data_IF_131624519637
#
_entry.id   IF_131624519637
#
_cell.length_a   1.000
_cell.length_b   1.000
_cell.length_c   1.000
_cell.angle_alpha   90.00
_cell.angle_beta   90.00
_cell.angle_gamma   90.00
#
_symmetry.space_group_name_H-M   'P 1'
#
loop_
_entity.id
_entity.type
_entity.pdbx_description
1 polymer ?
#
# COMPACT_ATOMS: atom_id res chain seq x y z
N UNK A 1 -37.04 16.96 -22.07
CA UNK A 1 -36.49 15.61 -22.63
C UNK A 1 -35.17 15.70 -22.20
N UNK A 2 -35.03 15.46 -20.98
CA UNK A 2 -33.56 15.55 -20.32
C UNK A 2 -33.14 13.63 -20.86
N UNK A 3 -32.06 14.15 -21.93
CA UNK A 3 -31.15 13.41 -22.42
C UNK A 3 -29.96 12.96 -20.80
N UNK A 4 -30.20 11.25 -20.75
CA UNK A 4 -29.81 11.02 -20.04
C UNK A 4 -28.39 10.89 -20.42
N UNK A 5 -27.12 11.74 -19.27
CA UNK A 5 -25.53 11.04 -20.45
C UNK A 5 -25.27 9.39 -20.98
N UNK A 6 -25.35 9.23 -21.85
CA UNK A 6 -24.57 8.05 -22.14
C UNK A 6 -23.74 7.02 -20.97
N UNK A 7 -24.15 6.09 -20.23
CA UNK A 7 -23.57 5.18 -19.76
C UNK A 7 -22.20 4.66 -20.87
N UNK A 8 -21.66 5.17 -20.97
CA UNK A 8 -20.05 4.16 -21.80
C UNK A 8 -19.89 3.28 -20.61
N UNK A 9 -20.17 2.30 -21.64
CA UNK A 9 -19.58 1.23 -20.91
C UNK A 9 -18.17 0.83 -20.96
N UNK A 10 -18.04 0.91 -19.45
CA UNK A 10 -16.66 1.01 -19.27
C UNK A 10 -15.76 -0.31 -19.01
N UNK A 11 -15.61 -0.81 -19.99
CA UNK A 11 -15.18 -2.13 -20.39
C UNK A 11 -13.70 -1.97 -20.28
N UNK A 12 -13.30 -2.12 -18.68
CA UNK A 12 -11.76 -1.99 -18.17
C UNK A 12 -10.92 -3.26 -19.26
N UNK A 13 -9.97 -2.36 -19.56
CA UNK A 13 -9.06 -2.87 -21.00
C UNK A 13 -8.03 -3.41 -20.53
N UNK A 14 -7.81 -3.71 -19.13
CA UNK A 14 -6.81 -4.66 -17.80
C UNK A 14 -7.08 -6.07 -18.39
N UNK A 15 -8.33 -6.65 -18.82
CA UNK A 15 -8.19 -8.30 -19.11
C UNK A 15 -7.52 -8.18 -20.66
N UNK A 16 -7.57 -7.41 -21.58
CA UNK A 16 -6.81 -7.49 -22.84
C UNK A 16 -5.35 -6.94 -22.71
N UNK A 17 -4.80 -5.93 -21.79
CA UNK A 17 -3.74 -5.68 -21.56
C UNK A 17 -2.69 -6.74 -20.59
N UNK A 18 -3.32 -7.69 -19.63
CA UNK A 18 -3.17 -8.95 -19.35
C UNK A 18 -2.76 -10.27 -20.30
N UNK A 19 -3.87 -10.22 -21.06
CA UNK A 19 -3.33 -11.20 -22.37
C UNK A 19 -1.66 -11.02 -23.19
N UNK A 20 -1.63 -9.30 -22.96
CA UNK A 20 -0.30 -9.03 -23.93
C UNK A 20 0.87 -9.39 -22.47
N UNK A 21 0.52 -9.31 -22.01
CA UNK A 21 1.81 -9.64 -20.58
C UNK A 21 2.40 -11.24 -20.63
N UNK A 22 1.45 -12.25 -21.80
CA UNK A 22 2.21 -13.59 -22.13
C UNK A 22 2.83 -13.62 -23.44
N UNK A 23 3.07 -12.61 -23.97
CA UNK A 23 3.78 -12.48 -25.06
C UNK A 23 5.35 -12.67 -24.72
N UNK A 24 6.26 -13.42 -25.67
CA UNK A 24 7.66 -13.69 -25.83
C UNK A 24 8.49 -12.65 -25.57
N UNK A 25 7.75 -11.32 -26.42
CA UNK A 25 8.66 -10.38 -26.12
C UNK A 25 8.45 -9.38 -24.89
N UNK A 26 9.76 -9.24 -24.81
CA UNK A 26 9.75 -7.94 -23.46
C UNK A 26 8.99 -6.90 -23.32
N UNK A 27 9.43 -6.18 -24.47
CA UNK A 27 8.73 -4.68 -24.58
C UNK A 27 7.58 -4.96 -24.62
N UNK A 28 6.69 -5.89 -25.33
CA UNK A 28 5.04 -5.91 -25.70
C UNK A 28 4.84 -6.31 -23.95
N UNK A 29 5.52 -6.63 -22.96
CA UNK A 29 5.24 -7.31 -21.79
C UNK A 29 5.12 -6.08 -20.85
N UNK A 30 6.90 -5.21 -20.83
CA UNK A 30 6.58 -3.94 -20.33
C UNK A 30 6.20 -2.91 -20.71
N UNK A 31 5.43 -2.50 -22.05
CA UNK A 31 4.62 -1.49 -22.14
C UNK A 31 3.11 -2.33 -21.94
N UNK A 32 2.38 -3.49 -21.83
CA UNK A 32 1.41 -3.92 -21.32
C UNK A 32 1.68 -3.13 -19.57
N UNK A 33 2.47 -4.10 -18.84
CA UNK A 33 2.78 -3.42 -17.68
C UNK A 33 2.83 -1.82 -17.21
N UNK A 34 2.93 -0.70 -18.18
CA UNK A 34 3.15 0.66 -18.08
C UNK A 34 1.46 0.93 -17.74
N UNK A 35 0.79 0.71 -19.25
CA UNK A 35 -0.53 0.63 -19.39
C UNK A 35 -1.19 0.29 -18.60
N UNK A 36 -1.29 -0.90 -17.64
CA UNK A 36 -2.13 -1.37 -16.50
C UNK A 36 -1.69 -0.45 -15.31
N UNK A 37 -0.76 -0.50 -15.17
CA UNK A 37 -0.44 0.86 -13.86
C UNK A 37 -1.02 2.24 -14.26
N UNK A 38 -1.29 2.57 -15.54
CA UNK A 38 -2.01 4.12 -16.14
C UNK A 38 -3.29 3.85 -15.82
N UNK A 39 -3.99 2.50 -16.07
CA UNK A 39 -5.29 2.46 -16.00
C UNK A 39 -5.59 1.76 -14.76
N UNK A 40 -4.87 1.26 -14.00
CA UNK A 40 -5.28 1.18 -12.46
C UNK A 40 -5.14 2.41 -11.79
N UNK A 41 -4.54 3.54 -12.01
CA UNK A 41 -4.09 4.74 -11.89
C UNK A 41 -5.54 5.50 -12.47
N UNK A 42 -5.93 5.32 -12.86
CA UNK A 42 -7.62 6.14 -13.47
C UNK A 42 -8.91 6.06 -13.23
N UNK A 43 -8.86 4.73 -13.71
CA UNK A 43 -10.22 3.82 -13.13
C UNK A 43 -11.15 3.93 -11.91
N UNK A 44 -12.41 4.23 -12.36
CA UNK A 44 -13.33 4.11 -10.55
C UNK A 44 -13.08 3.05 -10.53
N UNK A 45 -12.53 2.68 -9.36
CA UNK A 45 -12.57 1.20 -8.68
C UNK A 45 -13.95 0.34 -7.92
N UNK A 46 -14.75 1.66 -7.63
CA UNK A 46 -15.75 1.78 -7.32
C UNK A 46 -16.45 0.47 -8.46
N UNK A 47 -16.36 0.80 -9.45
CA UNK A 47 -17.59 0.12 -10.65
C UNK A 47 -16.37 -1.27 -11.24
N UNK A 48 -15.03 -1.24 -10.20
CA UNK A 48 -14.37 -2.98 -10.80
C UNK A 48 -14.79 -4.09 -10.24
N UNK A 49 -14.36 -5.21 -10.41
CA UNK A 49 -14.77 -6.34 -9.89
C UNK A 49 -13.63 -6.86 -9.59
N UNK A 50 -13.57 -7.54 -8.57
CA UNK A 50 -12.38 -8.28 -8.12
C UNK A 50 -11.67 -9.62 -8.64
N UNK A 51 -12.40 -10.14 -9.59
CA UNK A 51 -12.00 -11.18 -10.81
C UNK A 51 -11.27 -10.47 -12.07
N UNK A 52 -11.49 -9.46 -12.51
CA UNK A 52 -10.79 -8.58 -13.15
C UNK A 52 -9.66 -8.82 -13.02
N UNK A 53 -8.67 -9.00 -11.92
CA UNK A 53 -7.52 -8.65 -11.32
C UNK A 53 -6.46 -10.34 -11.00
N UNK A 54 -7.51 -11.52 -11.39
CA UNK A 54 -7.12 -12.74 -10.56
C UNK A 54 -6.34 -12.99 -11.69
N UNK A 55 -6.57 -12.98 -12.97
CA UNK A 55 -5.57 -13.16 -14.17
C UNK A 55 -4.44 -12.58 -14.29
N UNK A 56 -4.24 -11.13 -13.52
CA UNK A 56 -3.15 -10.12 -13.28
C UNK A 56 -2.38 -10.57 -12.11
N UNK A 57 -2.96 -10.75 -11.01
CA UNK A 57 -2.17 -11.18 -10.03
C UNK A 57 -1.35 -12.86 -10.81
N UNK A 58 -1.85 -13.28 -11.50
CA UNK A 58 -1.04 -14.76 -12.17
C UNK A 58 -0.26 -14.31 -12.83
N UNK A 59 -0.27 -13.31 -13.66
CA UNK A 59 0.90 -13.05 -14.70
C UNK A 59 1.97 -12.01 -13.82
N UNK A 60 1.56 -11.08 -12.70
CA UNK A 60 2.47 -10.23 -12.32
C UNK A 60 3.41 -11.34 -10.73
N UNK A 61 2.60 -12.12 -10.52
CA UNK A 61 3.40 -13.76 -9.58
C UNK A 61 4.37 -14.21 -10.72
N UNK A 62 4.64 -14.72 -12.05
CA UNK A 62 5.08 -14.83 -13.02
C UNK A 62 6.24 -13.93 -12.90
N UNK A 63 6.55 -12.61 -13.25
CA UNK A 63 7.24 -11.87 -13.81
C UNK A 63 7.93 -11.06 -12.74
N UNK A 64 7.66 -11.49 -11.44
CA UNK A 64 8.27 -10.52 -10.40
C UNK A 64 9.31 -11.81 -9.90
N UNK A 65 9.68 -13.07 -10.59
CA UNK A 65 10.71 -13.81 -10.12
C UNK A 65 12.13 -13.82 -10.58
N UNK A 66 12.24 -12.84 -11.43
CA UNK A 66 13.40 -12.39 -11.65
C UNK A 66 13.44 -10.78 -11.04
N UNK A 67 13.67 -10.58 -10.04
CA UNK A 67 13.64 -9.45 -9.26
C UNK A 67 14.83 -8.20 -9.45
N UNK A 68 15.64 -8.51 -10.78
CA UNK A 68 16.60 -7.99 -11.20
C UNK A 68 16.05 -6.85 -12.36
N UNK A 69 14.80 -7.85 -12.71
CA UNK A 69 14.44 -7.40 -14.74
C UNK A 69 13.32 -5.99 -14.46
N UNK A 70 13.57 -5.25 -15.37
CA UNK A 70 12.58 -4.03 -15.16
C UNK A 70 11.05 -4.39 -15.44
N UNK A 71 10.81 -5.87 -15.26
CA UNK A 71 9.13 -6.49 -15.50
C UNK A 71 9.41 -6.58 -14.06
N UNK A 72 9.42 -6.85 -13.29
CA UNK A 72 9.35 -6.83 -11.44
C UNK A 72 9.51 -5.57 -11.14
N UNK A 73 10.12 -4.84 -11.22
CA UNK A 73 9.80 -3.66 -10.99
C UNK A 73 8.67 -3.08 -10.96
N UNK A 74 8.34 -3.31 -11.95
CA UNK A 74 6.85 -2.13 -12.44
C UNK A 74 5.51 -3.55 -12.41
N UNK A 75 5.72 -4.31 -11.66
CA UNK A 75 5.06 -5.33 -11.01
C UNK A 75 4.90 -5.20 -9.93
N UNK A 76 5.95 -5.06 -9.48
CA UNK A 76 5.51 -4.86 -7.58
C UNK A 76 5.12 -3.62 -7.68
N UNK A 77 5.45 -2.38 -8.71
CA UNK A 77 4.61 -1.22 -8.69
C UNK A 77 3.13 -0.92 -8.89
N UNK A 78 2.12 -2.14 -9.48
CA UNK A 78 1.53 -2.72 -9.65
C UNK A 78 0.92 -3.31 -8.48
N UNK A 79 1.82 -4.03 -7.86
CA UNK A 79 1.04 -4.45 -6.73
C UNK A 79 0.57 -3.57 -5.91
N UNK A 80 1.81 -2.82 -5.36
CA UNK A 80 1.36 -1.08 -4.69
C UNK A 80 0.78 -0.77 -4.84
N UNK A 81 0.23 -0.19 -6.11
CA UNK A 81 -0.43 0.74 -6.63
C UNK A 81 -2.28 0.41 -6.02
N UNK A 82 -2.21 -0.93 -6.39
CA UNK A 82 -3.38 -1.86 -6.25
C UNK A 82 -3.73 -2.27 -4.55
N UNK A 83 -2.74 -2.01 -3.89
CA UNK A 83 -2.67 -2.20 -2.34
C UNK A 83 -3.45 -0.92 -1.96
N UNK A 84 -3.42 -0.07 -2.44
CA UNK A 84 -4.37 1.78 -2.04
C UNK A 84 -4.99 1.79 -2.72
N UNK A 85 -5.42 1.37 -4.14
CA UNK A 85 -6.88 1.64 -4.82
C UNK A 85 -7.96 0.17 -4.43
N UNK A 86 -7.30 -0.68 -4.11
CA UNK A 86 -8.98 -1.25 -3.87
C UNK A 86 -9.53 -0.76 -2.50
N UNK A 87 -8.99 -0.09 -2.01
CA UNK A 87 -10.06 0.35 -0.97
C UNK A 87 -11.15 1.20 -1.41
N UNK A 88 -11.14 1.93 -2.60
CA UNK A 88 -12.01 2.36 -3.22
C UNK A 88 -13.10 1.55 -3.57
N UNK A 89 -12.97 0.44 -4.03
CA UNK A 89 -13.55 -0.65 -4.26
C UNK A 89 -15.42 -0.74 -3.70
N UNK A 90 -16.56 -1.31 -4.00
CA UNK A 90 -17.34 -1.57 -3.10
C UNK A 90 -16.70 -2.69 -1.82
N UNK A 91 -17.30 -2.39 -0.93
CA UNK A 91 -16.73 -4.01 0.80
C UNK A 91 -16.79 -4.83 -0.13
N UNK A 92 -17.67 -5.59 -0.81
CA UNK A 92 -17.93 -6.91 -1.06
C UNK A 92 -16.75 -7.09 -2.34
N UNK A 93 -16.41 -5.91 -3.07
CA UNK A 93 -15.26 -6.39 -4.49
C UNK A 93 -13.99 -6.75 -3.68
N UNK A 94 -13.47 -5.34 -2.70
CA UNK A 94 -12.71 -5.38 -1.75
C UNK A 94 -12.46 -6.11 -1.34
N UNK A 95 -13.14 -6.67 -0.70
CA UNK A 95 -12.76 -8.00 0.29
C UNK A 95 -12.41 -9.65 -0.51
N UNK A 96 -13.07 -9.41 -1.64
CA UNK A 96 -13.18 -10.43 -2.86
C UNK A 96 -11.27 -10.46 -3.38
N UNK A 97 -10.96 -9.36 -3.22
CA UNK A 97 -10.02 -9.03 -4.35
C UNK A 97 -8.80 -9.73 -3.06
N UNK A 98 -9.23 -9.18 -1.86
CA UNK A 98 -8.16 -9.50 -0.74
C UNK A 98 -8.26 -11.34 -0.61
N UNK A 99 -8.89 -11.79 -0.69
CA UNK A 99 -9.33 -13.39 -0.76
C UNK A 99 -8.57 -13.75 -2.08
N UNK A 100 -8.28 -13.43 -3.27
CA UNK A 100 -8.03 -13.43 -4.41
C UNK A 100 -6.20 -13.64 -4.19
N UNK A 101 -6.37 -12.56 -3.50
CA UNK A 101 -4.88 -12.18 -3.13
C UNK A 101 -4.18 -12.93 -2.36
N UNK A 102 -4.72 -13.46 -1.40
CA UNK A 102 -4.28 -14.51 -0.61
C UNK A 102 -4.87 -15.71 -1.21
N UNK A 103 -5.15 -16.14 -1.91
CA UNK A 103 -5.36 -17.52 -2.66
C UNK A 103 -3.84 -17.84 -3.59
N UNK A 104 -3.47 -16.29 -4.36
CA UNK A 104 -2.87 -16.51 -5.38
C UNK A 104 -1.46 -16.79 -4.82
N UNK A 105 -1.03 -16.32 -3.00
CA UNK A 105 -0.07 -16.20 -2.63
C UNK A 105 0.56 -14.89 -2.86
N UNK A 106 0.34 -14.11 -2.77
CA UNK A 106 0.97 -12.76 -3.82
C UNK A 106 1.67 -12.62 -1.97
N UNK A 107 0.98 -11.99 -1.50
CA UNK A 107 1.25 -11.83 0.23
C UNK A 107 3.17 -12.64 0.92
N UNK A 108 2.83 -13.91 0.51
CA UNK A 108 4.09 -14.56 0.70
C UNK A 108 5.56 -14.41 -0.56
N UNK A 109 5.00 -14.15 -1.65
CA UNK A 109 5.79 -14.12 -2.49
C UNK A 109 6.52 -12.73 -2.28
N UNK A 110 5.61 -11.22 -1.79
CA UNK A 110 6.17 -9.67 -2.00
C UNK A 110 7.28 -9.96 -0.42
N UNK A 111 6.95 -10.80 0.21
CA UNK A 111 7.77 -11.23 2.16
C UNK A 111 9.23 -11.79 2.01
N UNK A 112 8.82 -12.72 0.73
CA UNK A 112 10.05 -13.39 0.16
C UNK A 112 11.19 -12.15 -0.31
N UNK A 113 10.14 -11.40 -1.49
CA UNK A 113 11.17 -10.52 -2.03
C UNK A 113 12.09 -9.34 -1.07
N UNK A 114 11.07 -9.07 0.10
CA UNK A 114 11.44 -7.67 0.64
C UNK A 114 12.40 -8.70 1.81
N UNK A 115 12.50 -10.10 1.88
CA UNK A 115 13.48 -10.90 2.96
C UNK A 115 14.98 -10.91 2.39
N UNK A 116 14.84 -10.63 0.94
CA UNK A 116 15.94 -10.80 -0.32
C UNK A 116 16.93 -9.94 0.46
N UNK A 117 17.98 -10.42 0.50
CA UNK A 117 19.48 -9.10 0.55
C UNK A 117 19.62 -8.57 -0.96
N UNK A 118 19.61 -9.18 -2.22
CA UNK A 118 19.60 -9.01 -3.49
C UNK A 118 18.57 -8.12 -4.41
N UNK A 119 17.25 -7.98 -3.40
CA UNK A 119 16.40 -7.25 -4.13
C UNK A 119 16.96 -5.60 -4.09
N UNK A 120 16.55 -5.20 -5.18
CA UNK A 120 17.36 -3.68 -5.78
C UNK A 120 16.11 -2.93 -4.02
N UNK A 121 16.80 -2.38 -4.07
CA UNK A 121 16.56 -0.71 -2.52
C UNK A 121 14.22 -0.17 -3.12
N UNK A 122 14.60 -0.27 -4.83
CA UNK A 122 13.73 0.37 -5.27
C UNK A 122 12.22 -0.32 -4.92
N UNK A 123 12.32 -1.86 -4.65
CA UNK A 123 11.65 -2.92 -5.33
C UNK A 123 11.23 -3.21 -4.12
N UNK A 124 12.31 -3.24 -3.06
CA UNK A 124 12.14 -3.72 -1.54
C UNK A 124 11.14 -2.91 -0.83
N UNK A 125 11.76 -1.23 -1.37
CA UNK A 125 10.84 -0.56 -0.45
C UNK A 125 9.49 -0.48 -0.78
N UNK A 126 8.76 -0.81 -2.16
CA UNK A 126 7.37 -1.53 -2.59
C UNK A 126 6.70 -2.57 -1.94
N UNK A 127 7.96 -3.11 -2.13
CA UNK A 127 7.06 -4.49 -1.15
C UNK A 127 6.66 -4.29 0.00
N UNK A 128 7.95 -3.88 1.02
CA UNK A 128 7.26 -3.11 2.70
C UNK A 128 6.16 -2.39 2.40
N UNK A 129 6.06 -1.74 1.91
CA UNK A 129 4.46 -0.84 1.92
C UNK A 129 3.23 -1.67 1.28
N UNK A 130 3.68 -2.83 0.47
CA UNK A 130 2.54 -3.65 -0.05
C UNK A 130 2.43 -4.40 1.00
N UNK A 131 3.39 -5.10 2.03
CA UNK A 131 3.11 -6.14 2.88
C UNK A 131 2.16 -5.85 3.83
N UNK A 132 1.83 -4.17 4.38
CA UNK A 132 1.33 -3.74 5.37
C UNK A 132 -0.19 -2.97 4.54
N UNK A 133 -0.05 -2.61 3.52
CA UNK A 133 -1.32 -2.08 2.86
C UNK A 133 -2.67 -3.11 2.31
N UNK A 134 -1.69 -4.41 2.00
CA UNK A 134 -2.56 -5.61 1.95
C UNK A 134 -2.98 -6.29 3.43
N UNK A 135 -2.09 -6.53 4.17
CA UNK A 135 -2.57 -6.44 5.83
C UNK A 135 -2.13 -8.11 5.51
N UNK A 136 -0.93 -8.51 5.21
CA UNK A 136 -0.05 -10.04 4.85
C UNK A 136 0.48 -10.32 6.14
N UNK A 137 1.34 -9.34 7.21
CA UNK A 137 1.68 -9.40 8.59
C UNK A 137 0.98 -10.41 9.23
N UNK A 138 1.07 -11.53 9.85
CA UNK A 138 -0.14 -12.54 10.42
C UNK A 138 0.21 -12.42 12.19
N UNK A 139 1.07 -12.15 12.58
CA UNK A 139 1.10 -11.40 14.00
C UNK A 139 2.34 -11.04 14.32
N UNK A 140 2.69 -10.62 15.70
CA UNK A 140 3.64 -9.88 15.98
C UNK A 140 5.37 -10.42 15.99
N UNK A 141 5.49 -11.97 15.30
CA UNK A 141 6.62 -12.47 15.12
C UNK A 141 6.92 -12.96 13.90
N UNK A 142 5.86 -12.08 13.25
CA UNK A 142 6.61 -12.16 11.84
C UNK A 142 7.81 -11.60 11.23
N UNK A 143 8.75 -12.40 10.52
CA UNK A 143 10.23 -11.57 10.20
C UNK A 143 10.31 -10.57 9.53
N UNK A 144 9.11 -9.51 9.08
CA UNK A 144 9.07 -8.81 7.81
C UNK A 144 8.62 -7.76 8.78
N UNK A 145 7.92 -7.81 9.75
CA UNK A 145 7.05 -7.23 11.06
C UNK A 145 7.68 -5.84 11.35
N UNK A 146 8.79 -6.23 12.25
CA UNK A 146 9.14 -5.18 13.10
C UNK A 146 10.93 -4.83 12.18
N UNK A 147 11.32 -5.27 11.11
CA UNK A 147 12.27 -4.54 10.05
C UNK A 147 11.40 -3.41 9.19
N UNK A 148 10.35 -3.94 8.68
CA UNK A 148 9.30 -2.82 8.31
C UNK A 148 9.19 -1.69 8.59
N UNK A 149 8.93 -1.99 10.24
CA UNK A 149 8.26 -0.80 11.21
C UNK A 149 9.64 -0.15 11.10
N UNK A 150 10.92 -0.76 11.59
CA UNK A 150 11.80 -0.08 11.23
C UNK A 150 12.45 0.95 10.10
N UNK A 151 12.38 0.21 9.20
CA UNK A 151 12.37 1.02 7.78
C UNK A 151 11.30 2.37 7.46
N UNK A 152 9.95 2.10 8.15
CA UNK A 152 9.29 3.19 8.11
C UNK A 152 9.55 3.92 9.09
N UNK A 153 9.91 4.06 10.22
CA UNK A 153 11.07 4.89 11.43
C UNK A 153 12.11 5.72 10.36
N UNK A 154 13.18 4.98 9.79
CA UNK A 154 14.23 6.11 9.29
C UNK A 154 13.23 6.90 8.11
N UNK A 155 12.43 6.17 7.36
CA UNK A 155 11.69 6.68 6.06
C UNK A 155 10.81 8.23 6.30
N UNK A 156 10.47 7.96 8.05
CA UNK A 156 9.24 8.83 8.46
C UNK A 156 10.19 10.20 8.58
N UNK A 157 11.42 9.87 9.48
CA UNK A 157 12.31 10.90 9.75
C UNK A 157 13.27 11.25 8.58
N UNK A 158 13.32 10.80 7.71
CA UNK A 158 13.87 11.11 5.95
C UNK A 158 13.02 12.41 5.66
N UNK A 159 11.69 11.89 5.76
CA UNK A 159 10.57 12.62 5.26
C UNK A 159 10.26 14.08 6.47
N UNK A 160 10.34 13.74 7.34
CA UNK A 160 10.48 15.25 8.63
C UNK A 160 11.50 16.10 8.27
N UNK A 161 12.25 15.43 8.40
CA UNK A 161 13.89 16.53 7.60
C UNK A 161 13.81 17.56 6.18
N UNK A 162 12.53 16.81 5.28
CA UNK A 162 13.00 17.19 4.31
C UNK A 162 11.55 18.05 4.46
N UNK A 163 10.43 17.61 5.04
CA UNK A 163 9.41 18.82 5.34
C UNK A 163 9.95 19.71 6.25
N UNK A 164 10.75 19.88 6.64
CA UNK A 164 11.30 21.54 7.50
C UNK A 164 11.99 22.39 6.57
N UNK A 165 12.46 21.97 5.39
CA UNK A 165 13.01 22.77 4.50
C UNK A 165 11.78 23.17 3.34
N UNK A 166 10.89 21.76 3.01
CA UNK A 166 10.00 22.23 1.69
C UNK A 166 8.73 22.11 2.62
N UNK A 167 7.92 22.91 3.10
CA UNK A 167 6.75 22.47 4.13
C UNK A 167 6.20 21.74 2.91
N UNK A 168 4.78 20.97 3.26
CA UNK A 168 4.01 20.05 2.53
C UNK A 168 3.21 20.77 1.72
N UNK A 169 2.99 20.19 0.38
CA UNK A 169 2.15 21.26 -0.60
C UNK A 169 1.62 20.24 -1.15
N UNK A 170 0.12 20.23 -1.73
CA UNK A 170 -0.76 19.19 -1.70
C UNK A 170 -0.46 18.72 -3.48
N UNK A 171 -0.38 20.04 -4.17
CA UNK A 171 -0.52 20.67 -5.19
C UNK A 171 1.12 19.99 -6.22
N UNK A 172 1.82 20.22 -5.38
CA UNK A 172 3.09 19.84 -5.39
C UNK A 172 4.12 18.54 -4.86
N UNK A 173 3.59 18.09 -3.71
CA UNK A 173 4.33 16.76 -3.40
C UNK A 173 4.05 15.62 -4.57
N UNK A 174 5.55 15.21 -4.53
CA UNK A 174 5.92 13.89 -5.01
C UNK A 174 5.22 12.44 -4.37
N UNK A 175 4.45 11.82 -5.37
CA UNK A 175 3.74 10.53 -5.37
C UNK A 175 4.86 9.74 -5.55
N UNK A 176 4.56 8.76 -4.77
CA UNK A 176 5.31 7.51 -4.56
C UNK A 176 5.93 6.85 -6.30
N UNK A 177 4.26 6.93 -6.79
CA UNK A 177 4.26 6.68 -8.55
C UNK A 177 3.23 7.47 -8.83
N UNK A 178 2.88 7.73 -10.30
CA UNK A 178 1.88 8.94 -10.94
C UNK A 178 0.52 8.85 -10.06
N UNK A 179 0.15 7.86 -9.55
CA UNK A 179 -1.26 7.79 -9.29
C UNK A 179 -1.48 7.44 -7.86
N UNK A 180 -0.69 7.01 -7.34
CA UNK A 180 0.24 6.57 -5.71
C UNK A 180 -0.23 7.92 -4.59
N UNK A 181 0.11 7.50 -3.58
CA UNK A 181 0.16 8.00 -2.33
C UNK A 181 1.54 9.10 -2.24
N UNK A 182 1.25 10.22 -1.28
CA UNK A 182 2.64 10.94 -1.32
C UNK A 182 3.48 10.12 -0.47
N UNK A 183 4.77 10.77 -0.21
CA UNK A 183 5.49 9.60 0.31
C UNK A 183 5.25 9.99 2.15
N UNK A 184 4.50 10.80 2.72
CA UNK A 184 4.51 11.17 4.21
C UNK A 184 3.31 10.25 4.10
N UNK A 185 1.96 9.98 3.17
CA UNK A 185 0.88 9.38 3.36
C UNK A 185 1.11 8.05 3.38
N UNK A 186 2.04 7.32 2.28
CA UNK A 186 2.58 6.13 2.46
C UNK A 186 2.84 5.55 3.62
N UNK A 187 3.69 6.00 3.99
CA UNK A 187 4.67 6.13 5.82
C UNK A 187 3.73 6.00 6.51
N UNK A 188 2.32 6.99 7.25
CA UNK A 188 1.37 6.72 7.78
C UNK A 188 0.67 5.93 7.53
N UNK A 189 -0.01 5.62 6.00
CA UNK A 189 -0.96 4.74 6.11
C UNK A 189 -0.56 3.22 6.14
N UNK A 190 0.86 2.76 5.75
CA UNK A 190 1.61 1.50 6.44
C UNK A 190 1.60 1.99 7.82
N UNK A 191 1.87 2.52 8.66
CA UNK A 191 2.31 2.29 10.33
C UNK A 191 0.75 2.17 11.33
N UNK A 192 -0.33 2.36 10.27
CA UNK A 192 -1.88 2.68 11.04
C UNK A 192 -2.79 1.63 10.57
N UNK A 193 -1.78 0.56 9.97
CA UNK A 193 -2.66 -0.47 9.24
C UNK A 193 -2.85 -1.91 10.04
N UNK A 194 -1.89 -2.22 11.57
CA UNK A 194 -2.27 -2.91 12.50
C UNK A 194 -2.72 -2.07 13.64
N UNK A 195 -2.83 -1.30 13.86
CA UNK A 195 -3.42 0.12 15.07
C UNK A 195 -4.66 -0.42 15.47
N UNK A 196 -5.14 -1.73 15.33
CA UNK A 196 -6.99 -2.04 15.54
C UNK A 196 -6.31 -3.65 15.74
N UNK A 197 -6.08 -4.37 15.29
CA UNK A 197 -5.50 -5.43 15.02
C UNK A 197 -5.01 -6.48 17.25
N UNK A 198 -4.56 -7.53 17.03
CA UNK A 198 -4.32 -8.55 18.24
C UNK A 198 -3.18 -7.47 18.83
N UNK A 199 -3.11 -7.42 20.19
CA UNK A 199 -2.52 -6.62 20.98
C UNK A 199 -0.45 -6.55 21.30
N UNK A 200 -0.25 -7.23 20.64
CA UNK A 200 1.40 -7.38 20.53
C UNK A 200 1.15 -6.69 19.18
N UNK A 201 0.78 -6.71 17.97
CA UNK A 201 1.16 -6.30 16.79
C UNK A 201 0.65 -4.43 17.24
N UNK A 202 -0.27 -4.13 17.76
CA UNK A 202 -0.62 -2.27 18.62
C UNK A 202 0.94 -2.19 19.63
N UNK A 203 1.38 -3.08 20.07
CA UNK A 203 1.89 -2.74 21.60
C UNK A 203 3.50 -2.60 20.74
N UNK A 204 4.17 -3.32 19.55
CA UNK A 204 5.03 -2.71 18.56
C UNK A 204 5.00 -1.89 17.74
N UNK A 205 4.38 -1.42 17.50
CA UNK A 205 3.39 0.19 17.03
C UNK A 205 3.89 0.71 17.89
N UNK A 206 2.98 0.43 19.01
CA UNK A 206 3.36 1.67 20.26
C UNK A 206 4.72 1.74 20.77
N UNK A 207 5.72 0.75 20.54
CA UNK A 207 7.04 0.80 21.44
C UNK A 207 7.72 1.51 20.34
N UNK A 208 7.44 1.62 19.44
CA UNK A 208 7.79 2.56 17.60
C UNK A 208 7.37 4.04 17.80
N UNK A 209 6.53 4.45 19.17
CA UNK A 209 6.26 6.04 18.80
C UNK A 209 4.64 6.01 18.10
N UNK A 210 4.41 5.00 17.71
CA UNK A 210 2.66 5.37 16.77
C UNK A 210 2.09 6.20 17.89
N UNK A 211 1.85 5.83 18.90
CA UNK A 211 0.66 7.09 19.70
C UNK A 211 1.75 8.51 19.11
N UNK A 212 2.79 9.09 19.77
CA UNK A 212 3.10 10.17 19.41
C UNK A 212 3.61 10.97 17.71
N UNK A 213 3.53 9.64 17.15
CA UNK A 213 3.08 10.17 15.29
C UNK A 213 1.69 10.16 15.45
N UNK A 214 1.21 9.71 15.59
CA UNK A 214 -0.60 10.20 15.44
C UNK A 214 -0.94 11.40 16.16
N UNK A 215 0.29 11.90 17.41
CA UNK A 215 -0.41 12.72 18.20
C UNK A 215 0.19 14.01 17.14
N UNK A 216 1.80 13.94 16.21
CA UNK A 216 2.24 14.97 15.32
C UNK A 216 1.46 15.45 14.03
N UNK A 217 0.62 14.58 13.75
CA UNK A 217 0.00 14.50 12.67
C UNK A 217 -1.58 14.97 12.01
N UNK A 218 -2.08 14.92 13.51
CA UNK A 218 -3.46 15.04 13.37
C UNK A 218 -4.04 16.32 12.87
N UNK A 219 -3.40 17.17 12.74
CA UNK A 219 -3.68 18.33 12.31
C UNK A 219 -3.11 18.65 11.10
N UNK A 220 -2.48 17.54 10.07
CA UNK A 220 -2.23 18.21 8.83
C UNK A 220 -2.89 18.29 7.94
N UNK A 221 -2.49 19.05 7.13
CA UNK A 221 -3.32 19.52 6.21
C UNK A 221 -4.18 18.36 4.95
N UNK A 222 -3.43 17.13 4.89
CA UNK A 222 -4.14 16.04 4.07
C UNK A 222 -4.91 15.22 5.07
N UNK A 223 -5.74 15.05 4.32
CA UNK A 223 -7.46 14.31 5.07
C UNK A 223 -6.70 13.05 5.44
N UNK A 224 -6.11 12.45 4.49
CA UNK A 224 -5.56 11.42 4.38
C UNK A 224 -4.34 10.98 5.51
N UNK A 225 -3.59 11.86 5.84
CA UNK A 225 -2.53 11.90 6.78
C UNK A 225 -3.43 12.17 7.81
N UNK A 226 -4.20 12.78 8.62
CA UNK A 226 -5.05 12.89 9.69
C UNK A 226 -5.91 11.42 10.29
N UNK A 227 -6.59 10.73 9.05
CA UNK A 227 -7.14 9.28 8.83
C UNK A 227 -5.98 8.74 9.49
N UNK A 228 -5.08 8.33 8.77
CA UNK A 228 -3.82 7.57 9.56
C UNK A 228 -3.07 7.91 10.46
N UNK A 229 -3.21 9.30 11.12
CA UNK A 229 -2.86 9.70 12.53
C UNK A 229 -3.92 9.58 13.21
N UNK A 230 -5.52 9.58 13.05
CA UNK A 230 -5.99 8.99 14.08
C UNK A 230 -6.14 7.56 14.70
N UNK A 231 -5.68 7.05 13.35
CA UNK A 231 -5.64 5.42 13.38
C UNK A 231 -4.80 5.12 14.70
N UNK A 232 -3.94 5.45 14.60
CA UNK A 232 -2.18 5.58 15.60
C UNK A 232 -2.67 6.17 16.65
N UNK A 233 -3.14 7.55 17.02
CA UNK A 233 -3.62 7.64 18.30
C UNK A 233 -4.76 7.07 18.88
N UNK A 234 -5.38 6.57 18.40
CA UNK A 234 -6.19 5.95 18.99
C UNK A 234 -6.01 4.54 19.61
N UNK A 235 -4.98 3.96 19.41
CA UNK A 235 -3.92 3.04 20.53
C UNK A 235 -4.41 3.50 21.77
N UNK A 236 -4.33 4.79 22.19
CA UNK A 236 -4.08 5.69 23.41
C UNK A 236 -5.48 5.26 24.09
N UNK A 237 -6.78 4.70 22.99
CA UNK A 237 -7.91 4.22 24.05
C UNK A 237 -8.02 2.70 24.59
N UNK A 238 -7.13 2.08 23.60
CA UNK A 238 -6.72 0.62 24.09
C UNK A 238 -6.32 0.32 25.86
N UNK A 239 -7.38 -0.43 26.43
CA UNK A 239 -6.95 -0.84 27.80
C UNK A 239 -5.61 -0.89 28.27
N UNK A 240 -5.04 -1.92 28.00
CA UNK A 240 -3.97 -3.01 27.82
C UNK A 240 -2.67 -2.02 27.04
N UNK A 241 -2.47 -1.77 25.83
CA UNK A 241 -1.20 -0.75 25.11
C UNK A 241 -1.42 0.26 25.82
N UNK A 242 -2.87 1.12 25.62
CA UNK A 242 -2.58 2.42 25.69
C UNK A 242 -2.37 3.03 27.32
N UNK A 243 -2.51 1.85 28.29
CA UNK A 243 -2.49 1.97 29.37
C UNK A 243 -1.25 2.67 30.02
N UNK A 244 -0.08 2.33 29.76
CA UNK A 244 1.17 3.29 29.83
C UNK A 244 0.92 5.10 29.18
N UNK A 245 0.75 4.93 28.20
CA UNK A 245 0.81 6.24 27.92
C UNK A 245 0.10 6.83 28.04
N UNK A 246 -1.40 7.03 29.28
CA UNK A 246 -2.21 7.74 30.06
C UNK A 246 -1.74 7.83 31.38
N UNK A 247 -1.06 6.98 32.08
CA UNK A 247 -0.27 6.97 33.01
C UNK A 247 0.99 7.91 32.78
N UNK A 248 1.56 8.19 31.74
CA UNK A 248 2.62 8.89 31.68
C UNK A 248 2.59 10.16 31.02
N UNK A 249 1.34 10.55 30.71
CA UNK A 249 0.52 11.59 30.00
C UNK A 249 -0.85 12.37 30.51
N UNK A 250 -1.33 13.36 30.83
CA UNK A 250 -2.65 13.82 31.15
C UNK A 250 -3.48 14.14 29.61
N UNK A 251 -4.03 12.40 29.91
CA UNK A 251 -4.74 12.54 28.63
C UNK A 251 -6.33 11.24 28.72
#
# INVERSE_FOLDING_TARGET
TFSLPEFRSNRLIIPDLVQQLKSEQQSIRLSALDNILKEIGTVQMELCRAEQFSELFDQLSFLIKDISSPEAEKSVSIIELLSTQHLNMVIFECQQLLVIFKEKQLGKLIKEIYQNEKTPALIKESAAYSIFDWVTIENAEDPCFKPILDFLQEKLKSEEDRLELHPYNSETEQKRNKYGLTTLESILDAFCAYSYDEENLKKEICDREGIQIGIRYIDHPSAKVRVSATCLQSIITDQSVGSEFRKNNDC
#
